data_IF_574350963154
#
_entry.id   IF_574350963154
#
_cell.length_a   1.000
_cell.length_b   1.000
_cell.length_c   1.000
_cell.angle_alpha   90.00
_cell.angle_beta   90.00
_cell.angle_gamma   90.00
#
_symmetry.space_group_name_H-M   'P 1'
#
loop_
_entity.id
_entity.type
_entity.pdbx_description
1 polymer ?
#
# COMPACT_ATOMS: atom_id res chain seq x y z
N UNK A 1 12.21 -2.62 -1.45
CA UNK A 1 11.22 -1.56 -1.32
C UNK A 1 11.73 -0.44 -0.34
N UNK A 2 11.44 0.37 -0.07
CA UNK A 2 11.49 1.66 1.47
C UNK A 2 11.55 0.87 2.25
N UNK A 3 12.17 1.04 3.13
CA UNK A 3 12.34 0.50 4.68
C UNK A 3 10.98 1.39 5.86
N UNK A 4 10.36 0.37 6.48
CA UNK A 4 9.42 0.94 7.28
C UNK A 4 9.51 0.74 8.78
N UNK A 5 10.17 1.87 9.60
CA UNK A 5 9.99 1.80 10.83
C UNK A 5 9.22 2.67 11.70
N UNK A 6 9.51 3.88 11.68
CA UNK A 6 8.61 5.04 12.18
C UNK A 6 8.04 5.98 11.12
N UNK A 7 6.99 5.85 11.30
CA UNK A 7 5.86 6.59 9.82
C UNK A 7 5.38 7.57 11.33
N UNK A 8 5.57 9.42 11.39
CA UNK A 8 4.41 9.93 11.73
C UNK A 8 3.52 10.89 10.56
N UNK A 9 2.25 10.78 9.80
CA UNK A 9 1.71 10.85 9.28
C UNK A 9 -0.08 11.46 9.51
N UNK A 10 -0.22 12.07 8.67
CA UNK A 10 -1.53 12.66 8.76
C UNK A 10 -2.77 11.76 8.02
N UNK A 11 -3.59 11.59 9.10
CA UNK A 11 -4.77 10.39 8.54
C UNK A 11 -5.74 11.34 7.85
N UNK A 12 -6.13 10.34 6.48
CA UNK A 12 -6.93 10.44 5.89
C UNK A 12 -8.46 9.44 5.79
N UNK A 13 -9.56 10.05 6.60
CA UNK A 13 -10.23 9.13 6.49
C UNK A 13 -11.49 8.75 5.66
N UNK A 14 -10.95 7.02 4.54
CA UNK A 14 -12.22 6.76 4.11
C UNK A 14 -13.11 6.09 4.49
N UNK A 15 -14.32 7.05 5.00
CA UNK A 15 -15.33 6.38 5.62
C UNK A 15 -16.27 5.19 4.79
N UNK A 16 -15.63 4.12 3.99
CA UNK A 16 -16.38 3.68 3.05
C UNK A 16 -15.77 1.49 3.64
N UNK A 17 -16.96 1.03 3.52
CA UNK A 17 -16.86 -0.67 3.87
C UNK A 17 -16.58 -1.24 2.49
N UNK A 18 -16.37 -2.49 2.02
CA UNK A 18 -16.12 -2.78 1.00
C UNK A 18 -15.30 -2.28 -0.06
N UNK A 19 -14.15 -1.63 0.36
CA UNK A 19 -13.60 -0.96 -0.62
C UNK A 19 -12.64 -1.73 -1.73
N UNK A 20 -13.74 -2.13 -2.72
CA UNK A 20 -12.66 -2.82 -3.81
C UNK A 20 -11.58 -2.43 -4.37
N UNK A 21 -11.06 -3.70 -5.24
CA UNK A 21 -9.82 -3.19 -6.26
C UNK A 21 -9.52 -2.66 -7.10
N UNK A 22 -11.26 -2.54 -7.66
CA UNK A 22 -11.99 -1.70 -8.78
C UNK A 22 -12.02 -0.45 -8.41
N UNK A 23 -12.36 0.35 -7.32
CA UNK A 23 -12.55 1.94 -6.87
C UNK A 23 -11.02 2.12 -6.42
N UNK A 24 -10.01 1.09 -6.13
CA UNK A 24 -8.72 1.66 -5.58
C UNK A 24 -7.95 1.97 -6.86
N UNK A 25 -8.06 0.87 -7.58
CA UNK A 25 -7.38 1.16 -9.25
C UNK A 25 -8.60 1.06 -10.13
N UNK A 26 -9.12 1.98 -10.88
CA UNK A 26 -9.86 1.47 -12.21
C UNK A 26 -9.47 0.69 -13.26
N UNK A 27 -10.01 -0.66 -13.85
CA UNK A 27 -9.62 -1.63 -14.88
C UNK A 27 -9.11 -1.00 -15.91
N UNK A 28 -9.26 0.36 -16.48
CA UNK A 28 -8.75 0.99 -18.08
C UNK A 28 -7.51 1.25 -17.30
N UNK A 29 -7.04 1.74 -16.23
CA UNK A 29 -5.49 1.98 -16.23
C UNK A 29 -4.26 0.80 -15.56
N UNK A 30 -4.89 -0.60 -15.88
CA UNK A 30 -3.95 -1.62 -15.74
C UNK A 30 -3.60 -2.24 -16.95
N UNK A 31 -3.84 -1.41 -18.20
CA UNK A 31 -2.98 -1.89 -19.15
C UNK A 31 -1.74 -1.22 -19.36
N UNK A 32 -1.59 -0.67 -18.88
CA UNK A 32 0.48 -0.22 -18.44
C UNK A 32 1.43 -1.29 -17.84
N UNK A 33 2.08 -1.93 -18.92
CA UNK A 33 3.39 -2.26 -18.18
C UNK A 33 4.40 -1.82 -17.82
N UNK A 34 4.24 -0.53 -17.46
CA UNK A 34 4.85 -0.04 -16.39
C UNK A 34 4.97 -0.33 -14.74
N UNK A 35 5.52 -0.07 -13.87
CA UNK A 35 5.18 -0.67 -12.49
C UNK A 35 5.34 0.67 -11.92
N UNK A 36 4.72 1.70 -12.10
CA UNK A 36 4.98 3.39 -11.99
C UNK A 36 3.73 4.45 -12.78
N UNK A 37 3.21 5.41 -12.30
CA UNK A 37 2.27 6.71 -12.33
C UNK A 37 1.07 5.86 -12.45
N UNK A 38 0.80 5.13 -11.10
CA UNK A 38 -0.37 4.96 -10.22
C UNK A 38 -1.40 5.36 -9.70
N UNK A 39 -0.44 6.56 -8.93
CA UNK A 39 -0.75 7.12 -7.93
C UNK A 39 -1.71 8.20 -8.47
N UNK A 40 -1.39 8.23 -9.70
CA UNK A 40 -2.17 9.82 -9.91
C UNK A 40 -3.74 9.15 -10.25
N UNK A 41 -4.09 7.66 -10.51
CA UNK A 41 -5.03 6.76 -10.60
C UNK A 41 -5.84 6.55 -9.50
N UNK A 42 -4.95 6.77 -8.38
CA UNK A 42 -5.60 6.53 -6.97
C UNK A 42 -7.22 6.68 -6.81
N UNK A 43 -8.18 5.62 -6.86
CA UNK A 43 -9.87 6.00 -6.42
C UNK A 43 -9.94 7.17 -7.78
N UNK A 44 -9.63 6.85 -9.29
CA UNK A 44 -9.90 7.50 -10.20
C UNK A 44 -11.66 8.27 -9.88
N UNK A 45 -12.83 7.13 -10.04
CA UNK A 45 -13.86 7.69 -10.18
C UNK A 45 -14.56 8.42 -9.03
N UNK A 46 -13.96 8.29 -8.19
CA UNK A 46 -14.55 9.29 -6.62
C UNK A 46 -13.77 10.43 -6.78
N UNK A 47 -12.52 10.10 -7.11
CA UNK A 47 -11.93 11.73 -7.30
C UNK A 47 -12.10 12.60 -7.95
N UNK A 48 -12.24 12.02 -8.98
CA UNK A 48 -12.95 13.09 -10.30
C UNK A 48 -14.67 13.16 -10.43
N UNK A 49 -15.03 13.99 -11.17
CA UNK A 49 -16.41 14.13 -11.67
C UNK A 49 -16.71 13.73 -13.32
N UNK A 50 -15.37 13.48 -14.03
CA UNK A 50 -15.25 13.32 -14.79
C UNK A 50 -14.77 11.71 -15.40
N UNK A 51 -15.02 10.57 -16.21
CA UNK A 51 -14.31 9.83 -16.51
C UNK A 51 -12.86 9.95 -16.96
N UNK A 52 -12.04 9.09 -16.43
CA UNK A 52 -11.00 9.05 -16.73
C UNK A 52 -10.35 8.14 -17.80
N UNK A 53 -9.24 8.22 -18.44
CA UNK A 53 -8.56 7.40 -19.03
C UNK A 53 -6.89 7.66 -19.32
N UNK A 54 -6.24 6.50 -19.67
CA UNK A 54 -4.72 6.21 -19.47
C UNK A 54 -4.34 7.32 -20.51
N UNK A 55 -3.27 7.59 -19.73
CA UNK A 55 -2.81 9.17 -20.83
C UNK A 55 -3.23 10.27 -20.66
N UNK A 56 -4.52 10.28 -19.67
CA UNK A 56 -4.50 11.89 -19.72
C UNK A 56 -3.87 13.05 -18.42
N UNK A 57 -3.95 14.42 -18.60
CA UNK A 57 -3.28 14.72 -17.94
C UNK A 57 -4.16 15.09 -16.62
N UNK A 58 -3.87 14.36 -15.41
CA UNK A 58 -4.53 14.96 -14.00
C UNK A 58 -4.78 16.19 -13.99
N UNK A 59 -4.37 17.65 -14.70
CA UNK A 59 -4.72 18.80 -14.42
C UNK A 59 -5.58 19.44 -15.06
N UNK A 60 -6.47 18.43 -16.33
CA UNK A 60 -7.05 18.67 -16.90
C UNK A 60 -8.34 18.00 -16.62
N UNK A 61 -8.34 17.42 -15.30
CA UNK A 61 -9.56 16.46 -15.03
C UNK A 61 -10.04 17.92 -13.99
N UNK A 62 -11.46 17.15 -13.17
CA UNK A 62 -12.58 18.03 -12.64
C UNK A 62 -12.57 17.32 -11.49
N UNK A 63 -12.01 17.60 -10.18
CA UNK A 63 -11.82 17.08 -8.92
C UNK A 63 -13.25 17.22 -8.40
N UNK A 64 -13.22 15.55 -7.76
CA UNK A 64 -15.13 15.94 -6.91
C UNK A 64 -14.29 16.71 -5.65
N UNK A 65 -14.89 17.39 -5.22
CA UNK A 65 -15.19 18.48 -4.00
C UNK A 65 -15.19 17.54 -2.50
N UNK A 66 -16.13 16.85 -2.82
CA UNK A 66 -16.92 15.88 -1.69
C UNK A 66 -15.57 14.74 -1.63
N UNK A 67 -14.93 14.41 -2.15
CA UNK A 67 -14.13 13.52 -1.81
C UNK A 67 -13.08 13.51 -1.20
N UNK A 68 -12.72 12.79 -0.07
CA UNK A 68 -12.02 13.06 1.17
C UNK A 68 -10.72 13.46 0.60
N UNK A 69 -10.10 12.31 -0.43
CA UNK A 69 -8.36 13.09 -0.17
C UNK A 69 -8.44 14.42 -1.37
N UNK A 70 -9.71 15.27 -1.68
CA UNK A 70 -9.23 16.32 -2.25
C UNK A 70 -9.60 17.27 -1.73
N UNK A 71 -10.01 16.85 -0.46
CA UNK A 71 -10.03 17.88 0.38
C UNK A 71 -8.81 18.63 1.15
N UNK A 72 -8.49 20.01 1.34
CA UNK A 72 -7.08 20.74 1.44
C UNK A 72 -6.79 20.34 3.19
N UNK A 73 -7.86 19.59 3.91
CA UNK A 73 -7.37 18.88 5.23
C UNK A 73 -6.58 17.80 5.42
N UNK A 74 -6.63 17.16 4.37
CA UNK A 74 -5.64 16.13 4.03
C UNK A 74 -4.74 15.70 2.86
N UNK A 75 -4.33 16.79 2.44
CA UNK A 75 -3.10 16.12 1.28
C UNK A 75 -2.41 16.65 1.65
N UNK A 76 -1.39 15.74 1.87
CA UNK A 76 -0.33 15.22 2.18
C UNK A 76 -0.59 13.63 3.33
N UNK A 77 -1.52 13.17 3.57
CA UNK A 77 -1.51 12.17 4.22
C UNK A 77 -1.20 10.85 3.75
N UNK A 78 -0.42 10.09 4.36
CA UNK A 78 0.31 8.92 4.60
C UNK A 78 -0.09 7.35 5.41
N UNK A 79 -1.29 7.87 5.78
CA UNK A 79 -2.14 6.81 7.08
C UNK A 79 -3.59 6.95 6.17
N UNK A 80 -3.94 5.69 5.65
CA UNK A 80 -5.17 5.65 5.02
C UNK A 80 -5.94 5.18 6.51
N UNK A 81 -7.30 5.82 6.82
CA UNK A 81 -7.89 4.94 7.75
C UNK A 81 -9.55 4.44 7.01
N UNK A 82 -9.99 3.08 6.70
CA UNK A 82 -10.85 2.88 6.13
C UNK A 82 -11.52 1.62 7.29
N UNK A 83 -12.64 1.26 6.92
CA UNK A 83 -13.69 0.60 6.96
C UNK A 83 -13.19 -0.99 6.72
N UNK A 84 -13.82 -1.77 7.24
CA UNK A 84 -14.12 -3.45 7.04
C UNK A 84 -13.86 -3.93 5.33
N UNK A 85 -13.49 -5.28 5.08
CA UNK A 85 -13.08 -5.71 4.21
C UNK A 85 -12.66 -4.45 3.04
N UNK A 86 -11.39 -3.93 3.39
CA UNK A 86 -10.73 -3.17 2.44
C UNK A 86 -9.97 -3.70 1.25
N UNK A 87 -10.03 -3.88 0.07
CA UNK A 87 -9.29 -4.38 -1.18
C UNK A 87 -10.04 -5.48 -1.66
N UNK A 88 -11.46 -5.82 -1.23
CA UNK A 88 -11.68 -7.03 -1.79
C UNK A 88 -11.52 -6.49 -3.56
N UNK A 89 -12.71 -7.89 -3.89
CA UNK A 89 -13.06 -7.65 -5.28
C UNK A 89 -11.64 -8.83 -6.11
N UNK A 90 -11.35 -8.17 -7.31
CA UNK A 90 -10.00 -9.34 -8.03
C UNK A 90 -8.54 -8.72 -7.15
N UNK A 91 -7.85 -9.75 -7.35
CA UNK A 91 -6.43 -9.91 -7.25
C UNK A 91 -5.43 -8.86 -8.05
N UNK A 92 -5.05 -7.57 -7.31
CA UNK A 92 -4.90 -6.85 -8.49
C UNK A 92 -3.33 -6.27 -7.40
N UNK A 93 -2.50 -6.42 -7.51
CA UNK A 93 -0.88 -5.60 -7.17
C UNK A 93 -1.16 -4.30 -7.35
N UNK A 94 -1.73 -3.77 -8.67
CA UNK A 94 -1.63 -1.97 -8.68
C UNK A 94 -2.36 -1.54 -7.39
N UNK A 95 -3.83 -2.10 -6.79
CA UNK A 95 -3.98 -1.35 -5.60
C UNK A 95 -2.92 -0.76 -4.78
N UNK A 96 -2.49 -1.94 -4.11
CA UNK A 96 -1.04 -1.36 -3.54
C UNK A 96 -0.07 -0.77 -4.01
N UNK A 97 -0.01 -0.38 -5.80
CA UNK A 97 1.34 0.06 -6.01
C UNK A 97 0.27 1.45 -6.30
N UNK A 98 -0.97 2.07 -6.47
CA UNK A 98 -1.67 3.00 -6.18
C UNK A 98 -1.40 4.19 -4.98
N UNK A 99 -1.31 3.18 -4.37
CA UNK A 99 -1.78 3.59 -2.66
C UNK A 99 -0.55 4.35 -2.69
N UNK A 100 0.73 3.56 -2.10
CA UNK A 100 2.05 3.66 -2.45
C UNK A 100 2.37 4.77 -2.77
N UNK A 101 2.59 4.99 -4.71
CA UNK A 101 2.91 6.22 -5.22
C UNK A 101 1.68 7.47 -5.08
N UNK A 102 0.76 7.28 -4.48
CA UNK A 102 -0.10 8.52 -3.62
C UNK A 102 0.41 8.91 -2.82
N UNK A 103 0.70 8.25 -2.33
CA UNK A 103 1.78 9.01 -0.85
C UNK A 103 1.15 8.30 0.57
N UNK A 104 1.09 6.77 0.50
CA UNK A 104 0.07 6.61 2.00
C UNK A 104 1.02 5.09 1.73
N UNK A 105 1.59 5.15 3.17
CA UNK A 105 2.59 4.24 3.59
C UNK A 105 1.79 3.35 4.52
N UNK A 106 0.67 3.41 5.19
CA UNK A 106 -0.14 2.65 5.77
C UNK A 106 -1.87 2.62 5.86
N UNK A 107 -2.33 1.87 5.99
CA UNK A 107 -3.45 2.02 6.34
C UNK A 107 -4.29 0.99 7.68
N UNK A 108 -5.21 1.81 7.94
CA UNK A 108 -5.68 0.89 9.60
C UNK A 108 -6.88 0.42 8.80
N UNK A 109 -7.29 -0.37 9.10
CA UNK A 109 -8.75 -1.19 9.03
C UNK A 109 -9.24 -2.13 9.90
N UNK A 110 -10.47 -2.82 9.85
CA UNK A 110 -10.85 -3.67 10.98
C UNK A 110 -10.77 -4.82 10.59
N UNK A 111 -10.55 -5.07 8.97
CA UNK A 111 -9.91 -6.21 7.82
C UNK A 111 -9.93 -5.78 6.53
N UNK A 112 -9.12 -6.77 5.75
CA UNK A 112 -9.18 -6.32 4.99
C UNK A 112 -8.95 -7.89 4.15
N UNK A 113 -9.38 -8.18 2.20
CA UNK A 113 -8.77 -8.82 1.49
C UNK A 113 -7.60 -9.45 1.75
N UNK A 114 -7.62 -10.70 1.58
CA UNK A 114 -6.40 -11.74 2.02
C UNK A 114 -5.33 -11.61 1.04
N UNK A 115 -6.01 -11.59 -0.49
CA UNK A 115 -5.14 -11.07 -1.24
C UNK A 115 -4.46 -9.47 -1.61
N UNK A 116 -5.41 -8.81 -1.01
CA UNK A 116 -4.68 -7.42 -0.68
C UNK A 116 -3.75 -7.36 0.33
N UNK A 117 -4.09 -7.54 1.39
CA UNK A 117 -3.16 -7.53 2.50
C UNK A 117 -1.74 -7.89 2.01
N UNK A 118 -1.95 -9.47 1.56
CA UNK A 118 -0.57 -9.83 1.29
C UNK A 118 0.42 -8.60 0.97
N UNK A 119 -0.36 -8.80 -0.47
CA UNK A 119 0.46 -7.66 -2.20
C UNK A 119 1.02 -6.36 -1.09
N UNK A 120 0.25 -5.74 -0.27
CA UNK A 120 0.36 -4.58 0.65
C UNK A 120 1.88 -4.72 0.96
N UNK A 121 2.22 -6.16 2.10
CA UNK A 121 3.71 -6.52 2.62
C UNK A 121 4.47 -6.46 1.52
N UNK A 122 4.34 -6.95 0.57
CA UNK A 122 5.09 -7.00 -0.89
C UNK A 122 6.07 -6.57 -1.35
N UNK A 123 4.47 -4.93 -1.51
CA UNK A 123 4.75 -3.71 -2.11
C UNK A 123 5.08 -2.33 -1.13
N UNK A 124 5.67 -2.93 0.45
CA UNK A 124 6.10 -1.72 1.33
C UNK A 124 5.02 -0.96 2.34
N UNK A 125 3.66 -1.47 1.78
CA UNK A 125 2.25 -0.41 2.38
C UNK A 125 2.32 -1.47 3.49
N UNK A 126 2.10 -0.61 4.93
CA UNK A 126 2.07 -1.27 5.85
C UNK A 126 0.25 -1.69 6.39
N UNK A 127 -0.23 -2.69 6.05
CA UNK A 127 -2.04 -2.52 6.54
C UNK A 127 -1.83 -3.31 8.35
N UNK A 128 -2.64 -2.04 9.05
CA UNK A 128 -3.16 -2.74 10.07
C UNK A 128 -4.47 -3.24 10.67
N UNK A 129 -4.40 -4.54 11.58
CA UNK A 129 -5.91 -4.71 11.64
C UNK A 129 -5.97 -3.88 13.32
N UNK A 130 -6.86 -3.56 13.27
CA UNK A 130 -7.65 -2.79 14.45
C UNK A 130 -8.97 -3.57 14.86
N UNK A 131 -9.35 -3.65 16.05
CA UNK A 131 -11.08 -3.78 16.43
C UNK A 131 -11.60 -2.44 15.88
N UNK A 132 -13.31 -2.56 15.14
CA UNK A 132 -14.31 -2.08 14.68
C UNK A 132 -14.10 -0.69 15.94
N UNK A 133 -14.45 -1.13 17.18
CA UNK A 133 -14.39 -0.15 18.13
C UNK A 133 -13.35 1.25 17.84
N UNK A 134 -11.76 0.74 18.19
CA UNK A 134 -10.79 1.36 18.19
C UNK A 134 -10.38 2.18 16.92
N UNK A 135 -10.94 1.35 15.69
CA UNK A 135 -11.36 2.16 13.83
C UNK A 135 -12.34 3.94 13.98
N UNK A 136 -13.35 3.09 14.93
CA UNK A 136 -14.44 3.63 15.45
C UNK A 136 -13.86 5.38 16.11
N UNK A 137 -13.65 4.98 16.94
CA UNK A 137 -12.96 6.24 17.64
C UNK A 137 -11.86 7.07 16.86
N UNK A 138 -10.69 6.35 16.33
CA UNK A 138 -9.89 7.29 15.12
C UNK A 138 -11.06 7.65 14.29
N UNK A 139 -11.84 7.52 13.53
CA UNK A 139 -12.74 8.48 12.63
C UNK A 139 -13.16 9.56 13.40
N UNK A 140 -13.78 9.42 14.70
CA UNK A 140 -14.66 10.28 15.11
C UNK A 140 -13.06 11.51 16.07
N UNK A 141 -11.81 10.77 15.98
CA UNK A 141 -11.07 12.21 15.94
C UNK A 141 -10.54 12.76 15.21
N UNK A 142 -10.47 11.87 13.97
CA UNK A 142 -9.62 12.53 12.85
C UNK A 142 -10.61 13.60 11.70
N UNK A 143 -12.27 13.32 12.10
CA UNK A 143 -13.30 14.23 12.21
C UNK A 143 -13.23 15.61 13.10
N UNK A 144 -12.61 15.59 13.96
CA UNK A 144 -13.29 16.25 15.03
C UNK A 144 -11.78 17.41 15.20
N UNK A 145 -10.68 16.93 14.70
CA UNK A 145 -9.32 17.30 14.62
C UNK A 145 -8.89 17.57 13.48
N UNK A 146 -8.68 18.84 13.15
CA UNK A 146 -8.00 19.53 11.80
C UNK A 146 -6.44 18.89 11.95
N UNK A 147 -5.59 17.67 10.59
CA UNK A 147 -4.52 17.84 10.71
C UNK A 147 -4.50 16.68 11.78
N UNK A 148 -5.17 15.71 12.45
CA UNK A 148 -4.75 14.79 13.03
C UNK A 148 -3.88 13.70 12.22
N UNK A 149 -2.83 13.40 13.07
CA UNK A 149 -1.59 12.88 12.69
C UNK A 149 -1.62 11.71 14.07
N UNK A 150 -1.24 10.08 13.16
CA UNK A 150 -0.59 9.37 13.93
C UNK A 150 0.51 8.84 13.62
N UNK A 151 1.09 8.68 14.73
CA UNK A 151 2.99 7.88 14.99
C UNK A 151 2.75 6.55 14.68
N UNK A 152 2.96 5.68 14.16
CA UNK A 152 3.42 4.56 14.05
C UNK A 152 4.82 3.87 13.90
N UNK A 153 5.06 3.37 14.95
CA UNK A 153 6.10 2.48 15.46
C UNK A 153 6.10 1.06 14.92
N UNK A 154 6.93 0.40 14.18
CA UNK A 154 6.71 -1.14 13.59
C UNK A 154 7.72 -1.62 14.52
N UNK A 155 8.67 -1.33 15.14
CA UNK A 155 9.65 -1.85 15.92
C UNK A 155 8.67 -2.48 17.29
N UNK A 156 7.93 -1.65 17.71
CA UNK A 156 7.09 -1.58 19.02
C UNK A 156 5.78 -2.48 18.82
N UNK A 157 5.44 -2.02 17.45
CA UNK A 157 4.20 -2.47 17.37
C UNK A 157 3.19 -1.44 17.73
N UNK A 158 2.82 -0.41 17.82
CA UNK A 158 2.45 0.46 18.48
C UNK A 158 1.69 1.53 17.51
N UNK A 159 0.63 2.08 17.60
CA UNK A 159 0.38 3.27 16.79
C UNK A 159 -0.22 4.70 18.23
N UNK A 160 0.39 5.43 17.70
CA UNK A 160 0.67 6.49 19.54
C UNK A 160 0.04 7.76 18.53
N UNK A 161 -1.42 8.02 19.41
CA UNK A 161 -2.27 8.87 19.19
C UNK A 161 -1.77 10.09 19.58
N UNK A 162 -1.93 11.19 19.44
CA UNK A 162 -1.75 12.79 19.74
C UNK A 162 -1.36 12.82 21.17
N UNK A 163 -2.81 12.21 21.49
CA UNK A 163 -3.12 12.49 23.44
C UNK A 163 -1.66 11.24 24.07
N UNK A 164 -0.65 10.99 23.49
CA UNK A 164 0.29 9.84 24.24
C UNK A 164 -0.34 8.48 24.25
N UNK A 165 -1.56 8.18 23.74
CA UNK A 165 -2.27 6.85 24.04
C UNK A 165 -1.42 6.12 22.96
N UNK A 166 -1.07 4.65 23.16
CA UNK A 166 -0.64 4.07 22.29
C UNK A 166 -1.69 2.61 22.32
N UNK A 167 -1.91 2.05 20.95
CA UNK A 167 -3.04 1.39 20.31
C UNK A 167 -1.43 0.19 19.74
N UNK A 168 -1.95 -0.83 20.44
CA UNK A 168 -1.03 -2.18 20.06
C UNK A 168 -1.74 -2.42 18.80
N UNK A 169 -0.81 -3.26 17.68
CA UNK A 169 -1.05 -3.85 16.52
C UNK A 169 -0.09 -5.24 16.22
N UNK A 170 -0.74 -5.99 15.86
CA UNK A 170 0.44 -7.59 15.00
C UNK A 170 0.79 -7.20 13.84
N UNK A 171 1.84 -7.91 13.63
CA UNK A 171 2.32 -7.98 12.72
C UNK A 171 3.14 -9.45 12.38
N UNK A 172 2.81 -10.41 11.58
CA UNK A 172 3.66 -11.55 11.35
C UNK A 172 5.11 -11.31 11.46
N UNK A 173 6.49 -12.16 12.40
CA UNK A 173 7.75 -11.15 12.40
C UNK A 173 8.21 -11.66 11.13
N UNK A 174 7.92 -12.36 10.13
CA UNK A 174 8.96 -12.38 8.56
C UNK A 174 8.28 -11.02 7.94
N UNK A 175 7.09 -10.24 7.83
CA UNK A 175 6.54 -9.65 7.44
C UNK A 175 7.40 -7.96 7.76
N UNK A 176 7.58 -8.06 9.20
CA UNK A 176 8.04 -7.05 10.61
C UNK A 176 9.37 -7.08 9.49
N UNK A 177 10.21 -7.86 9.95
CA UNK A 177 11.43 -8.37 9.38
C UNK A 177 11.62 -7.51 8.12
N UNK A 178 10.80 -7.86 6.50
CA UNK A 178 10.78 -7.42 5.43
C UNK A 178 10.80 -5.78 5.56
N UNK A 179 9.68 -5.34 6.16
CA UNK A 179 9.07 -4.07 5.90
C UNK A 179 10.44 -2.93 6.60
N UNK A 180 11.33 -3.89 7.86
CA UNK A 180 12.22 -3.18 8.51
C UNK A 180 13.34 -2.99 7.98
N UNK A 181 13.20 -3.81 7.00
CA UNK A 181 14.56 -3.96 6.15
C UNK A 181 14.65 -3.88 4.77
N UNK A 182 13.63 -3.32 4.50
CA UNK A 182 13.27 -3.02 3.00
C UNK A 182 13.67 -4.23 1.66
N UNK A 183 12.87 -5.18 2.24
CA UNK A 183 13.09 -6.21 1.50
C UNK A 183 11.67 -6.98 0.85
N UNK A 184 12.10 -6.65 -0.34
CA UNK A 184 11.06 -7.82 -1.20
C UNK A 184 11.39 -8.88 -1.53
N UNK A 185 10.54 -9.59 -2.27
CA UNK A 185 10.64 -10.99 -2.88
C UNK A 185 12.06 -10.49 -3.50
N UNK A 186 12.25 -9.78 -4.42
CA UNK A 186 13.98 -10.18 -5.32
C UNK A 186 14.89 -9.86 -4.27
N UNK A 187 14.48 -8.53 -3.25
CA UNK A 187 15.68 -8.65 -2.19
C UNK A 187 16.30 -9.54 -1.61
N UNK A 188 14.73 -10.39 -1.23
CA UNK A 188 15.05 -11.67 -0.21
C UNK A 188 16.38 -12.60 -1.18
N UNK A 189 15.36 -12.81 -2.54
CA UNK A 189 16.64 -13.96 -3.22
C UNK A 189 18.00 -13.28 -3.42
N UNK A 190 18.20 -12.32 -3.89
CA UNK A 190 19.62 -11.58 -4.00
C UNK A 190 20.64 -11.54 -2.77
N UNK A 191 19.69 -11.72 -1.75
CA UNK A 191 20.91 -12.18 -0.26
C UNK A 191 21.41 -13.65 -0.49
N UNK A 192 20.66 -14.22 -1.23
CA UNK A 192 21.60 -15.67 -1.54
C UNK A 192 22.08 -15.88 -2.87
N UNK A 193 22.20 -14.53 -3.63
CA UNK A 193 23.37 -14.54 -4.86
C UNK A 193 24.51 -15.50 -5.07
N UNK A 194 25.14 -15.66 -4.13
CA UNK A 194 27.07 -16.39 -4.33
C UNK A 194 26.13 -17.93 -4.05
N UNK A 195 25.26 -18.16 -3.40
CA UNK A 195 25.16 -19.77 -3.69
C UNK A 195 24.07 -20.13 -4.82
N UNK A 196 23.22 -18.98 -5.31
CA UNK A 196 22.75 -19.34 -7.04
C UNK A 196 23.86 -18.97 -7.68
N UNK A 197 24.51 -18.74 -7.78
CA UNK A 197 26.02 -18.50 -8.46
C UNK A 197 26.43 -19.97 -8.82
N UNK A 198 26.92 -20.38 -7.43
CA UNK A 198 27.23 -21.49 -7.29
C UNK A 198 26.84 -22.64 -8.20
N UNK A 199 25.41 -23.18 -7.36
CA UNK A 199 24.48 -24.06 -7.80
C UNK A 199 24.17 -23.77 -9.61
N UNK A 200 24.36 -22.26 -10.02
CA UNK A 200 24.19 -22.32 -11.94
C UNK A 200 25.85 -22.78 -12.40
N UNK A 201 26.57 -22.45 -11.76
CA UNK A 201 27.76 -23.01 -12.26
C UNK A 201 28.25 -24.77 -12.44
N UNK A 202 27.88 -24.93 -11.38
CA UNK A 202 27.53 -26.75 -11.00
C UNK A 202 26.45 -27.07 -11.98
N UNK A 203 25.42 -26.69 -12.27
CA UNK A 203 24.23 -27.29 -13.24
C UNK A 203 24.63 -27.09 -14.80
N UNK A 204 25.40 -25.90 -15.03
CA UNK A 204 26.37 -25.77 -16.12
C UNK A 204 27.12 -26.74 -16.80
N UNK A 205 27.58 -26.94 -15.71
CA UNK A 205 28.86 -28.37 -15.72
C UNK A 205 28.29 -29.48 -15.64
N UNK A 206 27.08 -30.01 -15.39
CA UNK A 206 26.65 -31.10 -15.72
C UNK A 206 25.09 -30.79 -16.47
N UNK A 207 25.21 -29.95 -17.13
CA UNK A 207 24.19 -29.92 -18.43
C UNK A 207 24.47 -28.66 -19.15
N UNK A 208 25.43 -28.64 -19.89
CA UNK A 208 25.90 -27.61 -21.02
C UNK A 208 25.57 -27.46 -21.86
N UNK A 209 24.18 -27.92 -22.19
CA UNK A 209 23.27 -28.10 -23.77
C UNK A 209 22.41 -26.50 -23.01
N UNK A 210 21.87 -26.32 -21.55
CA UNK A 210 21.36 -25.14 -21.06
C UNK A 210 22.03 -23.69 -21.19
N UNK A 211 23.29 -23.78 -21.25
CA UNK A 211 24.38 -22.18 -21.56
C UNK A 211 23.92 -21.76 -23.00
N UNK A 212 23.19 -22.68 -24.32
CA UNK A 212 23.29 -22.04 -25.71
C UNK A 212 21.66 -20.83 -25.75
N UNK A 213 20.44 -21.76 -24.69
CA UNK A 213 19.48 -20.91 -24.65
C UNK A 213 19.08 -19.39 -24.74
N UNK A 214 20.41 -18.45 -24.46
CA UNK A 214 20.08 -17.03 -24.01
C UNK A 214 20.76 -16.18 -24.88
N UNK A 215 21.00 -16.79 -26.34
CA UNK A 215 21.72 -15.97 -27.70
C UNK A 215 20.52 -16.15 -28.26
N UNK A 216 20.09 -15.36 -28.50
CA UNK A 216 19.12 -15.70 -29.73
C UNK A 216 18.12 -14.04 -29.66
#
# INVERSE_FOLDING_TARGET
MQKFTLLRGLVAPMDRENVDTDAIIPKQFLKSIRKTGFGQNLFDEWRYLDAGFPGQDPKSRKPNPDFVLNQPRYQGASILLARKNFGCGSSREHAPWALDQFGFRAIIAPSYADIFFNNSFKNGLLPIVLSETQVNQLFDEAAAFPGYALTIDLERQVIIKPDGKELPFEVQAFRKYCLLNGFDDIGLTLRQADKIKAFEAQRLTQKPWLARTLIG
#
